data_IF_206160926643
#
_entry.id   IF_206160926643
#
_cell.length_a   1.000
_cell.length_b   1.000
_cell.length_c   1.000
_cell.angle_alpha   90.00
_cell.angle_beta   90.00
_cell.angle_gamma   90.00
#
_symmetry.space_group_name_H-M   'P 1'
#
loop_
_entity.id
_entity.type
_entity.pdbx_description
1 polymer ?
#
# COMPACT_ATOMS: atom_id res chain seq x y z
N UNK A 1 -12.10 10.37 -7.35
CA UNK A 1 -11.69 9.66 -8.29
C UNK A 1 -13.00 8.99 -9.23
N UNK A 2 -13.10 9.08 -10.15
CA UNK A 2 -13.96 8.24 -11.08
C UNK A 2 -13.16 7.12 -11.59
N UNK A 3 -13.88 6.10 -11.64
CA UNK A 3 -13.75 4.62 -12.42
C UNK A 3 -14.91 4.52 -13.50
N UNK A 4 -13.74 4.31 -15.05
CA UNK A 4 -14.47 4.42 -16.23
C UNK A 4 -14.09 2.69 -16.74
N UNK A 5 -15.49 2.89 -17.21
CA UNK A 5 -16.14 1.22 -17.72
C UNK A 5 -15.13 1.26 -19.33
N UNK A 6 -15.05 0.47 -19.88
CA UNK A 6 -14.66 0.15 -21.08
C UNK A 6 -15.73 -0.06 -22.05
N UNK A 7 -15.91 0.23 -23.21
CA UNK A 7 -16.93 -0.20 -24.17
C UNK A 7 -17.28 -1.69 -24.32
N UNK A 8 -18.07 -2.26 -24.67
CA UNK A 8 -18.60 -3.12 -24.47
C UNK A 8 -18.58 -3.98 -25.77
N UNK A 9 -16.86 -3.48 -26.39
CA UNK A 9 -16.82 -4.07 -27.66
C UNK A 9 -16.18 -6.07 -27.53
N UNK A 10 -15.66 -6.22 -26.93
CA UNK A 10 -15.33 -7.79 -26.43
C UNK A 10 -15.63 -8.09 -25.38
N UNK A 11 -16.04 -9.56 -25.47
CA UNK A 11 -15.94 -10.44 -23.78
C UNK A 11 -15.10 -9.76 -22.37
N UNK A 12 -13.97 -9.53 -23.15
CA UNK A 12 -12.97 -9.00 -22.23
C UNK A 12 -13.57 -7.59 -21.50
N UNK A 13 -13.74 -6.40 -22.54
CA UNK A 13 -13.81 -5.13 -22.36
C UNK A 13 -15.22 -4.69 -21.65
N UNK A 14 -16.11 -6.05 -21.91
CA UNK A 14 -17.22 -5.78 -21.32
C UNK A 14 -17.69 -5.77 -20.02
N UNK A 15 -16.58 -6.46 -18.91
CA UNK A 15 -16.26 -6.36 -17.57
C UNK A 15 -15.20 -5.39 -16.92
N UNK A 16 -14.60 -5.30 -17.85
CA UNK A 16 -13.05 -4.19 -17.33
C UNK A 16 -13.90 -2.99 -17.17
N UNK A 17 -12.97 -2.48 -16.04
CA UNK A 17 -13.04 -1.49 -15.58
C UNK A 17 -11.66 -0.59 -15.41
N UNK A 18 -11.44 0.65 -15.08
CA UNK A 18 -10.35 1.69 -15.27
C UNK A 18 -10.36 2.57 -14.16
N UNK A 19 -9.73 3.01 -13.31
CA UNK A 19 -9.13 4.15 -12.52
C UNK A 19 -9.01 5.06 -13.64
N UNK A 20 -9.71 6.08 -13.38
CA UNK A 20 -9.21 7.56 -14.76
C UNK A 20 -7.81 8.02 -14.59
N UNK A 21 -7.55 8.20 -13.43
CA UNK A 21 -5.92 8.73 -13.16
C UNK A 21 -6.24 9.96 -13.16
N UNK A 22 -7.09 10.76 -13.20
CA UNK A 22 -7.57 12.10 -12.79
C UNK A 22 -6.51 13.17 -12.00
N UNK A 23 -6.52 12.13 -10.82
CA UNK A 23 -5.61 12.69 -10.06
C UNK A 23 -3.77 13.10 -9.69
N UNK A 24 -3.47 12.40 -10.65
CA UNK A 24 -2.11 12.19 -11.49
C UNK A 24 -1.84 13.04 -12.36
N UNK A 25 -0.65 13.84 -12.00
CA UNK A 25 -0.62 15.07 -12.43
C UNK A 25 0.91 14.82 -13.14
N UNK A 26 1.75 13.49 -12.72
CA UNK A 26 2.91 13.38 -13.95
C UNK A 26 2.66 11.83 -14.00
N UNK A 27 3.62 11.69 -15.04
CA UNK A 27 3.84 10.21 -15.52
C UNK A 27 5.09 9.69 -15.09
N UNK A 28 6.92 10.69 -14.99
CA UNK A 28 7.40 10.34 -14.50
C UNK A 28 8.01 10.60 -13.56
N UNK A 29 8.49 9.62 -12.98
CA UNK A 29 9.42 9.36 -11.34
C UNK A 29 10.37 10.87 -10.89
N UNK A 30 10.65 10.60 -10.03
CA UNK A 30 11.57 11.64 -9.55
C UNK A 30 13.15 10.27 -9.65
N UNK A 31 14.21 10.67 -10.66
CA UNK A 31 14.64 9.32 -10.93
C UNK A 31 15.78 9.18 -9.41
N UNK A 32 16.33 10.18 -8.52
CA UNK A 32 16.87 9.81 -7.22
C UNK A 32 15.81 8.94 -6.27
N UNK A 33 15.02 8.93 -6.10
CA UNK A 33 13.69 8.23 -5.77
C UNK A 33 13.68 6.60 -6.12
N UNK A 34 14.36 6.29 -7.02
CA UNK A 34 14.26 5.17 -8.22
C UNK A 34 15.00 4.39 -7.89
N UNK A 35 14.56 2.86 -7.50
CA UNK A 35 15.34 1.45 -7.12
C UNK A 35 15.31 0.70 -7.98
N UNK A 36 16.11 0.00 -8.74
CA UNK A 36 15.88 -1.43 -9.32
C UNK A 36 15.07 -2.66 -8.42
N UNK A 37 14.06 -3.13 -8.75
CA UNK A 37 12.99 -4.23 -8.01
C UNK A 37 13.53 -5.64 -8.60
N UNK A 38 14.24 -6.12 -7.71
CA UNK A 38 15.24 -8.06 -7.94
C UNK A 38 13.00 -8.15 -7.99
N UNK A 39 12.86 -9.55 -8.94
CA UNK A 39 12.33 -10.31 -8.93
C UNK A 39 12.68 -11.96 -8.65
N UNK A 40 11.98 -11.94 -7.57
CA UNK A 40 12.69 -13.64 -6.72
C UNK A 40 11.77 -14.78 -7.57
N UNK A 41 10.69 -14.03 -8.24
CA UNK A 41 9.62 -15.53 -8.51
C UNK A 41 8.80 -16.30 -7.95
N UNK A 42 8.77 -15.85 -6.52
CA UNK A 42 8.42 -16.31 -5.83
C UNK A 42 9.65 -17.19 -4.68
N UNK A 43 10.82 -17.38 -4.90
CA UNK A 43 11.62 -18.26 -4.42
C UNK A 43 12.55 -17.52 -3.49
N UNK A 44 13.20 -18.31 -2.51
CA UNK A 44 13.53 -17.60 -1.09
C UNK A 44 15.09 -17.76 -1.71
N UNK A 45 15.77 -17.85 -0.35
CA UNK A 45 17.41 -17.38 -0.53
C UNK A 45 17.99 -18.44 -0.89
N UNK A 46 17.58 -19.95 -1.13
CA UNK A 46 17.71 -21.13 -1.28
C UNK A 46 17.20 -21.99 -2.55
N UNK A 47 16.71 -20.91 -3.35
CA UNK A 47 16.30 -21.31 -4.59
C UNK A 47 14.78 -22.02 -4.74
N UNK A 48 14.79 -22.36 -3.37
CA UNK A 48 13.06 -22.69 -3.50
C UNK A 48 12.08 -21.93 -3.50
N UNK A 49 10.81 -22.41 -3.61
CA UNK A 49 9.64 -21.69 -3.97
C UNK A 49 8.82 -21.98 -3.23
N UNK A 50 8.78 -20.64 -2.29
CA UNK A 50 7.95 -20.72 -0.77
C UNK A 50 6.55 -20.15 -1.17
N UNK A 51 6.12 -19.59 -2.40
CA UNK A 51 5.72 -18.65 -2.71
C UNK A 51 4.88 -18.83 -3.81
N UNK A 52 4.46 -20.30 -4.34
CA UNK A 52 3.56 -20.50 -5.41
C UNK A 52 3.01 -19.43 -6.20
N UNK A 53 2.45 -19.43 -7.57
CA UNK A 53 1.77 -19.17 -8.45
C UNK A 53 2.57 -17.40 -8.47
N UNK A 54 3.44 -17.09 -8.44
CA UNK A 54 4.06 -15.24 -8.73
C UNK A 54 5.47 -15.71 -9.66
N UNK A 55 5.62 -14.25 -9.95
CA UNK A 55 6.46 -14.82 -11.65
C UNK A 55 5.67 -14.14 -12.79
N UNK A 56 7.05 -13.71 -13.61
CA UNK A 56 6.28 -12.54 -15.05
C UNK A 56 6.11 -11.87 -14.67
N UNK A 57 5.23 -10.84 -14.88
CA UNK A 57 4.42 -9.74 -15.22
C UNK A 57 5.58 -8.68 -15.92
N UNK A 58 4.67 -7.60 -15.67
CA UNK A 58 5.38 -6.03 -16.53
C UNK A 58 6.69 -5.86 -15.62
N UNK A 59 8.14 -5.37 -15.85
CA UNK A 59 9.10 -4.76 -15.62
C UNK A 59 8.66 -3.77 -14.39
N UNK A 60 8.92 -3.41 -13.33
CA UNK A 60 8.43 -2.44 -12.58
C UNK A 60 9.90 -1.88 -11.81
N UNK A 61 9.91 -0.59 -11.35
CA UNK A 61 10.82 -0.04 -10.78
C UNK A 61 10.13 0.19 -9.34
N UNK A 62 10.74 0.35 -8.43
CA UNK A 62 10.50 0.40 -6.56
C UNK A 62 10.54 2.15 -6.77
N UNK A 63 9.53 2.93 -5.83
CA UNK A 63 9.65 4.15 -5.24
C UNK A 63 10.04 3.93 -4.10
N UNK A 64 11.14 4.86 -3.75
CA UNK A 64 11.51 4.70 -2.42
C UNK A 64 10.26 6.20 -1.45
N UNK A 65 9.91 5.21 -0.81
CA UNK A 65 8.65 5.92 0.05
C UNK A 65 8.81 5.85 1.86
N UNK A 66 8.84 7.41 1.92
CA UNK A 66 9.19 7.58 2.83
C UNK A 66 8.14 7.19 4.42
N UNK A 67 8.40 5.76 4.64
CA UNK A 67 7.17 5.32 5.62
C UNK A 67 7.45 5.60 7.18
N UNK A 68 9.22 6.60 7.67
CA UNK A 68 9.38 6.99 8.79
C UNK A 68 9.35 8.57 9.01
N UNK A 69 8.89 9.01 8.12
CA UNK A 69 8.22 10.34 8.48
C UNK A 69 8.98 11.46 9.38
N UNK A 70 10.53 10.88 9.51
CA UNK A 70 11.97 11.27 10.67
C UNK A 70 12.17 12.48 9.94
N UNK A 71 11.45 13.52 9.21
CA UNK A 71 11.83 14.95 8.92
C UNK A 71 11.15 15.79 9.80
N UNK A 72 11.67 15.90 11.07
CA UNK A 72 10.78 16.94 11.94
C UNK A 72 10.75 18.25 11.80
N UNK A 73 9.55 18.82 11.90
CA UNK A 73 9.83 20.25 11.99
C UNK A 73 10.23 20.75 10.84
N UNK A 74 10.01 20.75 9.51
CA UNK A 74 10.67 21.02 8.46
C UNK A 74 9.24 21.09 7.24
N UNK A 75 8.86 22.01 6.75
CA UNK A 75 7.88 22.27 6.04
C UNK A 75 8.23 21.49 5.01
N UNK A 76 7.09 20.67 4.03
CA UNK A 76 7.59 20.31 2.75
C UNK A 76 6.09 20.60 2.12
N UNK A 77 5.97 20.78 1.10
CA UNK A 77 5.44 21.34 -0.13
C UNK A 77 5.39 20.05 -1.01
N UNK A 78 3.62 19.82 -1.75
CA UNK A 78 3.73 18.29 -2.17
C UNK A 78 3.77 18.90 -3.82
N UNK A 79 4.38 18.06 -4.79
CA UNK A 79 4.77 18.73 -5.75
C UNK A 79 4.00 18.24 -6.29
N UNK A 80 4.08 16.86 -6.52
CA UNK A 80 3.50 16.02 -7.43
C UNK A 80 2.71 15.37 -7.25
N UNK A 81 1.63 14.31 -8.07
CA UNK A 81 0.48 12.93 -7.33
C UNK A 81 1.14 11.88 -8.28
N UNK A 82 1.53 11.12 -8.17
CA UNK A 82 1.97 9.92 -9.32
C UNK A 82 1.02 8.43 -8.93
N UNK A 83 1.23 7.67 -9.77
CA UNK A 83 1.07 6.48 -9.99
C UNK A 83 2.32 5.57 -9.72
N UNK A 84 2.38 4.44 -8.67
CA UNK A 84 3.48 3.57 -8.31
C UNK A 84 2.83 2.49 -9.21
N UNK A 85 3.27 1.32 -9.47
CA UNK A 85 2.52 0.08 -9.85
C UNK A 85 3.32 -0.83 -8.77
N UNK A 86 3.91 -0.55 -7.71
CA UNK A 86 4.20 -1.69 -6.57
C UNK A 86 3.13 -1.60 -5.64
N UNK A 87 2.28 -0.81 -5.37
CA UNK A 87 0.91 -0.53 -4.23
C UNK A 87 -0.31 -0.17 -5.10
N UNK A 88 -1.75 -0.05 -4.26
CA UNK A 88 -2.87 0.32 -4.80
C UNK A 88 -2.53 1.87 -4.78
N UNK A 89 -2.12 2.19 -3.82
CA UNK A 89 -2.49 3.93 -3.42
C UNK A 89 -1.59 4.88 -4.26
N UNK A 90 -2.01 5.83 -4.86
CA UNK A 90 -1.13 6.95 -5.49
C UNK A 90 0.03 7.56 -4.33
N UNK A 91 1.25 8.31 -4.68
CA UNK A 91 1.67 8.73 -4.15
C UNK A 91 1.90 9.95 -4.21
N UNK A 92 2.86 10.78 -3.51
CA UNK A 92 3.27 12.40 -3.51
C UNK A 92 4.37 12.85 -3.52
N UNK A 93 4.79 13.28 -4.28
CA UNK A 93 6.34 13.92 -4.13
C UNK A 93 6.22 15.32 -3.17
N UNK A 94 7.21 14.96 -2.09
CA UNK A 94 7.15 15.97 -1.16
C UNK A 94 8.67 16.92 -1.34
N UNK A 95 8.64 18.41 -1.82
CA UNK A 95 9.92 19.17 -1.76
C UNK A 95 9.72 19.80 -0.36
N UNK A 96 10.89 19.59 0.21
CA UNK A 96 11.23 20.59 1.40
C UNK A 96 12.05 21.82 1.50
N UNK A 97 11.78 22.16 2.20
CA UNK A 97 12.35 23.57 2.47
C UNK A 97 14.39 23.66 2.63
N UNK A 98 14.43 22.70 2.85
CA UNK A 98 16.31 22.24 3.14
C UNK A 98 16.41 21.74 1.58
N UNK A 99 15.70 21.70 0.56
CA UNK A 99 15.66 20.93 -0.81
C UNK A 99 15.75 19.26 -1.11
N UNK A 100 15.22 18.69 0.01
CA UNK A 100 14.99 17.30 0.15
C UNK A 100 14.00 16.67 -0.63
N UNK A 101 14.20 15.98 -1.79
CA UNK A 101 12.70 15.52 -2.08
C UNK A 101 12.64 14.12 -2.22
N UNK A 102 11.37 13.56 -0.99
CA UNK A 102 10.40 12.26 -0.56
C UNK A 102 9.15 12.00 -1.12
N UNK A 103 9.01 10.82 -1.27
CA UNK A 103 7.76 10.77 -1.51
C UNK A 103 7.41 9.99 -0.30
N UNK A 104 5.53 10.24 -0.39
CA UNK A 104 5.01 9.66 0.70
C UNK A 104 3.42 8.85 0.33
N UNK A 105 2.52 8.48 0.91
CA UNK A 105 1.48 7.87 0.28
C UNK A 105 0.59 9.13 0.18
N UNK A 106 0.20 9.27 -0.29
CA UNK A 106 -0.93 9.81 -0.90
C UNK A 106 -2.40 10.38 0.06
N UNK A 107 -2.75 10.94 0.84
CA UNK A 107 -3.80 10.53 1.83
C UNK A 107 -4.73 11.55 0.72
N UNK A 108 -6.63 10.91 1.06
CA UNK A 108 -7.17 11.47 0.36
C UNK A 108 -7.17 13.09 0.16
N UNK A 109 -7.81 13.51 -0.70
CA UNK A 109 -8.23 14.97 -0.34
C UNK A 109 -6.72 16.12 -0.56
N UNK A 110 -5.48 15.37 -0.72
CA UNK A 110 -4.28 15.90 -0.38
C UNK A 110 -4.31 16.39 -2.21
N UNK A 111 -3.96 18.25 -2.01
CA UNK A 111 -3.37 18.85 -3.51
C UNK A 111 -2.09 18.79 -3.82
N UNK A 112 -1.81 19.14 -4.96
CA UNK A 112 -0.64 19.70 -5.39
C UNK A 112 -0.35 21.46 -4.82
N UNK A 113 0.60 21.81 -4.14
CA UNK A 113 0.68 23.09 -3.14
C UNK A 113 0.15 22.80 -2.19
N UNK A 114 0.18 21.97 -1.77
CA UNK A 114 -0.14 21.54 0.03
C UNK A 114 0.67 21.78 0.94
N UNK A 115 0.27 22.02 2.15
CA UNK A 115 1.71 22.16 2.94
C UNK A 115 1.62 21.26 4.07
N UNK A 116 2.81 20.18 4.35
CA UNK A 116 2.94 19.07 4.85
C UNK A 116 4.30 19.08 5.93
N UNK A 117 3.90 18.69 7.29
CA UNK A 117 4.29 18.70 8.25
C UNK A 117 4.62 17.52 8.92
N UNK A 118 6.21 16.93 9.49
CA UNK A 118 6.12 16.15 10.46
C UNK A 118 6.56 16.37 11.55
N UNK A 119 5.49 16.05 12.89
CA UNK A 119 5.74 16.95 14.24
C UNK A 119 5.85 16.34 15.61
N UNK A 120 6.48 15.99 16.67
CA UNK A 120 5.44 15.69 17.60
C UNK A 120 3.54 16.06 17.61
N UNK A 121 3.69 17.22 17.47
CA UNK A 121 2.46 17.90 17.56
C UNK A 121 2.28 18.45 16.50
N UNK A 122 1.48 18.36 15.64
CA UNK A 122 1.68 19.00 14.25
C UNK A 122 -0.24 19.25 14.20
N UNK A 123 -0.47 20.20 13.44
CA UNK A 123 -1.79 20.79 12.87
C UNK A 123 -2.55 19.39 12.57
N UNK A 124 -4.34 19.35 12.78
CA UNK A 124 -5.09 17.90 12.57
C UNK A 124 -5.38 18.49 11.10
N UNK A 125 -4.27 18.57 9.89
CA UNK A 125 -4.33 18.60 8.68
C UNK A 125 -4.38 17.32 8.12
N UNK A 126 -4.36 16.72 7.12
CA UNK A 126 -4.49 15.92 6.49
C UNK A 126 -3.09 15.63 5.51
N UNK A 127 -2.46 14.37 5.59
CA UNK A 127 -1.20 14.49 5.23
C UNK A 127 0.27 14.98 6.30
N UNK A 128 0.20 15.49 7.37
CA UNK A 128 0.35 15.91 8.74
C UNK A 128 1.08 14.59 9.07
N UNK A 129 1.89 14.27 9.82
CA UNK A 129 2.57 13.34 10.61
C UNK A 129 3.16 13.44 12.34
N UNK A 130 2.17 12.86 13.26
CA UNK A 130 2.42 13.05 14.51
C UNK A 130 2.36 11.95 15.36
N UNK A 131 2.99 11.82 16.64
CA UNK A 131 2.50 10.93 17.18
C UNK A 131 1.10 10.43 17.99
N UNK A 132 0.70 9.49 18.19
CA UNK A 132 -0.64 8.96 18.21
C UNK A 132 -1.41 9.48 19.45
N UNK A 133 -0.60 9.71 20.77
CA UNK A 133 -0.70 10.43 21.68
C UNK A 133 -1.15 12.31 21.55
N UNK A 134 -0.57 12.60 20.55
CA UNK A 134 -1.68 14.11 20.43
C UNK A 134 -2.39 14.35 19.20
N UNK A 135 -2.77 13.04 18.93
CA UNK A 135 -4.16 12.53 17.63
C UNK A 135 -5.41 12.59 18.77
N UNK A 136 -6.53 13.31 18.61
CA UNK A 136 -7.39 13.64 19.64
C UNK A 136 -8.34 12.14 18.61
N UNK A 137 -8.84 11.35 19.80
CA UNK A 137 -10.05 10.61 19.75
C UNK A 137 -11.33 11.04 18.51
N UNK A 138 -11.76 9.99 17.80
CA UNK A 138 -12.24 9.94 16.74
C UNK A 138 -11.77 10.18 15.37
N UNK A 139 -10.93 10.33 15.55
CA UNK A 139 -9.77 10.95 13.63
C UNK A 139 -9.47 9.85 13.36
N UNK A 140 -9.37 10.02 12.23
CA UNK A 140 -9.20 8.81 10.81
C UNK A 140 -7.58 8.98 10.79
N UNK A 141 -7.09 8.19 10.69
CA UNK A 141 -4.88 8.20 10.71
C UNK A 141 -4.75 6.77 9.73
N UNK A 142 -3.93 7.13 8.90
CA UNK A 142 -3.06 5.91 7.93
C UNK A 142 -1.91 5.97 8.26
N UNK A 143 -0.97 5.18 7.39
CA UNK A 143 0.70 4.93 7.82
C UNK A 143 1.11 4.88 8.92
N UNK A 144 0.65 3.68 9.98
CA UNK A 144 0.70 3.97 11.67
C UNK A 144 2.01 3.16 11.91
N UNK A 145 2.82 3.62 12.60
CA UNK A 145 3.94 2.04 13.22
C UNK A 145 3.36 1.58 14.34
N UNK A 146 4.12 0.40 14.56
CA UNK A 146 3.89 -0.51 15.03
C UNK A 146 5.04 -0.64 16.57
N UNK A 147 6.11 0.06 15.83
CA UNK A 147 7.04 -0.06 17.05
C UNK A 147 7.78 1.44 16.67
N UNK A 148 7.65 2.85 17.52
CA UNK A 148 8.72 3.88 17.20
C UNK A 148 9.65 3.66 16.70
N UNK A 149 9.96 4.89 15.65
CA UNK A 149 11.18 4.99 15.36
C UNK A 149 11.08 3.78 13.74
N UNK A 150 10.65 2.67 13.60
CA UNK A 150 10.47 1.40 12.98
C UNK A 150 9.83 1.93 11.43
N UNK A 151 9.01 3.22 11.08
CA UNK A 151 8.12 3.47 10.39
C UNK A 151 7.22 2.44 10.08
N UNK A 152 5.99 3.33 9.78
CA UNK A 152 4.49 2.76 9.06
C UNK A 152 4.35 1.11 8.54
N UNK A 153 3.60 0.34 9.63
CA UNK A 153 3.82 -0.88 8.87
C UNK A 153 2.11 -0.86 8.68
N UNK A 154 1.38 0.02 9.39
CA UNK A 154 -0.35 -0.62 8.92
C UNK A 154 -1.44 0.32 7.99
N UNK A 155 -2.09 0.66 7.57
CA UNK A 155 -2.93 1.46 6.98
C UNK A 155 -2.05 2.30 5.59
N UNK A 156 -1.73 1.26 4.64
CA UNK A 156 -1.06 1.58 3.89
C UNK A 156 -1.39 1.37 2.58
N UNK A 157 -2.94 0.57 2.32
CA UNK A 157 -2.86 0.55 1.33
C UNK A 157 -4.57 1.48 0.88
N UNK A 158 -4.50 1.34 -0.58
CA UNK A 158 -5.65 2.73 -1.35
C UNK A 158 -7.21 2.55 -0.13
N UNK A 159 -7.54 3.18 0.03
CA UNK A 159 -8.67 3.91 0.76
C UNK A 159 -8.80 3.27 2.59
N UNK A 160 -7.81 2.90 2.88
CA UNK A 160 -7.08 1.96 3.93
C UNK A 160 -7.01 3.77 5.00
N UNK A 161 -7.45 3.20 6.12
CA UNK A 161 -7.71 3.76 7.40
C UNK A 161 -7.56 3.10 8.59
N UNK A 162 -7.76 3.96 10.00
CA UNK A 162 -7.63 3.37 10.99
C UNK A 162 -8.03 4.52 12.11
N UNK A 163 -9.38 4.14 12.86
CA UNK A 163 -9.84 5.41 13.79
C UNK A 163 -8.92 5.06 15.31
N UNK A 164 -9.35 6.48 15.47
CA UNK A 164 -8.44 6.61 17.26
C UNK A 164 -9.38 6.32 17.52
N UNK A 165 -9.63 5.52 18.63
CA UNK A 165 -10.69 4.70 19.53
C UNK A 165 -10.32 5.92 21.00
N UNK A 166 -9.57 5.58 21.93
CA UNK A 166 -9.28 5.76 23.17
C UNK A 166 -7.62 6.50 23.35
N UNK A 167 -7.54 6.82 24.31
CA UNK A 167 -6.00 6.81 24.82
C UNK A 167 -6.34 6.28 26.49
N UNK A 168 -5.09 5.22 26.20
CA UNK A 168 -5.08 4.47 27.85
C UNK A 168 -3.41 4.43 28.16
N UNK A 169 -2.81 5.56 29.22
CA UNK A 169 -1.53 5.86 29.76
C UNK A 169 -1.22 5.54 28.78
N UNK A 170 0.82 4.88 28.35
CA UNK A 170 1.62 4.49 27.11
C UNK A 170 0.55 3.50 26.17
N UNK A 171 -0.61 4.18 25.81
CA UNK A 171 -1.27 2.91 24.63
C UNK A 171 -1.89 3.87 24.10
N UNK A 172 -2.51 3.61 22.85
CA UNK A 172 -3.52 4.09 21.93
C UNK A 172 -4.74 3.21 21.52
N UNK A 173 -5.62 3.13 21.90
CA UNK A 173 -6.91 1.74 21.34
C UNK A 173 -7.19 2.98 19.55
N UNK A 174 -6.44 1.25 18.45
CA UNK A 174 -6.93 1.71 17.45
C UNK A 174 -7.68 0.58 16.77
N UNK A 175 -9.25 1.21 16.21
CA UNK A 175 -10.23 0.12 15.34
C UNK A 175 -9.21 -0.02 14.21
N UNK A 176 -9.39 -0.87 13.55
CA UNK A 176 -8.47 -1.34 12.34
C UNK A 176 -9.54 -1.73 11.01
N UNK A 177 -9.24 -1.71 9.66
CA UNK A 177 -10.18 -1.72 8.62
C UNK A 177 -10.72 -3.32 8.75
N UNK A 178 -9.99 -3.79 9.45
CA UNK A 178 -10.76 -5.77 9.59
C UNK A 178 -11.63 -5.59 10.72
N UNK A 179 -12.03 -4.26 11.66
CA UNK A 179 -12.58 -4.87 12.17
C UNK A 179 -12.16 -4.55 13.79
N UNK A 180 -11.25 -5.68 14.00
CA UNK A 180 -10.18 -5.98 14.89
C UNK A 180 -9.75 -4.11 15.76
N UNK A 181 -9.63 -4.20 16.99
CA UNK A 181 -9.45 -3.63 18.07
C UNK A 181 -7.88 -3.86 18.25
N UNK A 182 -6.73 -2.92 18.26
CA UNK A 182 -5.83 -2.87 18.62
C UNK A 182 -4.83 -2.00 19.79
N UNK A 183 -4.24 -2.02 20.79
CA UNK A 183 -3.21 -0.97 21.39
C UNK A 183 -1.58 -1.06 20.56
N UNK A 184 -1.98 0.03 20.91
CA UNK A 184 -0.10 0.49 19.59
C UNK A 184 0.13 1.92 20.98
N UNK A 185 1.79 1.39 21.24
CA UNK A 185 2.51 2.94 21.88
C UNK A 185 2.15 4.20 21.49
N UNK A 186 1.73 4.66 22.40
CA UNK A 186 1.59 6.68 22.18
C UNK A 186 2.42 7.18 21.69
N UNK A 187 3.90 7.00 21.53
CA UNK A 187 4.86 7.77 20.41
C UNK A 187 5.22 6.89 19.60
N UNK A 188 3.91 6.06 18.98
CA UNK A 188 4.26 5.88 17.60
C UNK A 188 3.90 7.04 16.32
N UNK A 189 4.18 6.90 15.54
CA UNK A 189 3.85 8.11 14.44
C UNK A 189 2.92 7.53 13.29
N UNK A 190 1.79 8.63 13.27
CA UNK A 190 0.62 8.29 12.10
C UNK A 190 0.36 9.64 11.44
N UNK A 191 -0.16 9.12 10.04
CA UNK A 191 -0.34 9.98 9.42
C UNK A 191 -1.61 9.99 9.73
N UNK A 192 -2.55 12.18 9.61
CA UNK A 192 -3.93 12.42 9.44
C UNK A 192 -4.40 11.58 8.48
N UNK A 193 -5.69 11.51 8.35
CA UNK A 193 -6.54 11.48 7.02
C UNK A 193 -6.25 9.52 6.54
N UNK A 194 -7.03 10.00 5.63
CA UNK A 194 -7.48 8.26 5.13
C UNK A 194 -6.50 8.41 3.70
N UNK A 195 -6.02 6.96 3.20
CA UNK A 195 -5.34 6.95 2.00
C UNK A 195 -6.26 7.33 1.10
N UNK A 196 -5.60 7.74 -0.18
CA UNK A 196 -6.18 8.31 -1.38
C UNK A 196 -6.45 6.66 -2.11
N UNK A 197 -7.39 7.14 -3.79
CA UNK A 197 -7.61 6.21 -4.46
C UNK A 197 -8.64 4.97 -3.75
N UNK A 198 -9.61 5.39 -3.18
CA UNK A 198 -10.61 4.62 -2.19
C UNK A 198 -11.78 3.43 -3.32
N UNK A 199 -11.80 3.96 -4.41
CA UNK A 199 -12.56 3.02 -5.42
C UNK A 199 -11.25 2.16 -6.23
N UNK A 200 -10.30 2.01 -5.74
CA UNK A 200 -9.36 0.80 -6.23
C UNK A 200 -10.29 -0.54 -5.90
N UNK A 201 -10.50 -0.68 -5.07
CA UNK A 201 -11.79 -2.09 -4.59
C UNK A 201 -12.17 -2.28 -5.97
N UNK A 202 -12.97 -1.15 -6.76
CA UNK A 202 -13.96 -1.34 -7.57
C UNK A 202 -13.42 -1.60 -9.04
N UNK A 203 -12.56 -1.62 -8.74
CA UNK A 203 -11.82 -1.93 -10.77
C UNK A 203 -11.94 -3.43 -10.34
N UNK A 204 -12.49 -3.56 -11.88
CA UNK A 204 -12.37 -4.89 -12.40
C UNK A 204 -11.45 -5.27 -13.46
N UNK A 205 -10.81 -6.17 -13.32
CA UNK A 205 -9.53 -7.12 -14.85
C UNK A 205 -10.72 -7.59 -15.84
N UNK A 206 -10.97 -8.10 -15.83
CA UNK A 206 -12.17 -8.84 -17.24
C UNK A 206 -11.13 -9.41 -17.18
N UNK A 207 -9.99 -9.86 -17.37
CA UNK A 207 -9.55 -10.65 -18.00
C UNK A 207 -8.39 -11.64 -17.48
N UNK A 208 -8.05 -12.39 -17.82
CA UNK A 208 -7.12 -13.61 -17.22
C UNK A 208 -5.72 -12.72 -17.67
N UNK A 209 -5.46 -12.43 -18.60
CA UNK A 209 -4.31 -11.56 -19.14
C UNK A 209 -3.48 -10.32 -18.17
N UNK A 210 -4.58 -9.85 -17.96
CA UNK A 210 -4.39 -8.48 -17.01
C UNK A 210 -3.50 -9.21 -15.23
N UNK A 211 -3.75 -10.63 -15.04
CA UNK A 211 -3.42 -11.03 -13.64
C UNK A 211 -2.00 -11.84 -13.97
N UNK A 212 -1.72 -12.18 -15.07
CA UNK A 212 -0.44 -12.16 -16.09
C UNK A 212 0.68 -11.42 -15.68
N UNK A 213 0.19 -9.97 -16.36
CA UNK A 213 0.53 -8.71 -16.40
C UNK A 213 1.18 -8.32 -15.21
N UNK A 214 0.19 -8.46 -14.07
CA UNK A 214 0.17 -8.04 -12.71
C UNK A 214 1.48 -9.32 -11.76
N UNK A 215 1.97 -10.11 -12.74
CA UNK A 215 2.92 -11.82 -11.85
C UNK A 215 2.40 -12.49 -11.44
N UNK A 216 1.03 -12.66 -11.39
CA UNK A 216 0.00 -13.44 -11.04
C UNK A 216 -0.22 -14.56 -12.21
N UNK A 217 0.16 -15.86 -11.61
CA UNK A 217 0.19 -16.76 -12.46
C UNK A 217 -1.59 -18.03 -12.51
N UNK A 218 -1.76 -18.38 -12.76
CA UNK A 218 -2.77 -19.16 -12.96
C UNK A 218 -2.76 -20.71 -11.56
N UNK A 219 -3.83 -20.19 -11.43
CA UNK A 219 -4.09 -20.86 -9.90
C UNK A 219 -4.93 -22.55 -10.35
N UNK A 220 -3.84 -23.82 -10.20
CA UNK A 220 -4.50 -24.83 -11.20
C UNK A 220 -5.27 -25.72 -9.38
N UNK A 221 -6.42 -25.92 -9.66
CA UNK A 221 -6.93 -26.85 -8.63
C UNK A 221 -5.93 -28.20 -8.35
N UNK A 222 -5.67 -28.92 -7.12
CA UNK A 222 -5.28 -29.84 -6.47
C UNK A 222 -5.63 -31.24 -7.38
N UNK A 223 -7.06 -31.42 -7.38
CA UNK A 223 -7.72 -32.35 -7.92
C UNK A 223 -7.15 -32.92 -10.34
N UNK A 224 -7.10 -31.39 -10.15
CA UNK A 224 -6.16 -31.40 -11.65
C UNK A 224 -4.45 -31.69 -11.93
N UNK A 225 -3.72 -31.85 -10.67
CA UNK A 225 -2.55 -32.01 -10.56
C UNK A 225 -2.13 -33.53 -10.23
N UNK A 226 -0.99 -33.79 -11.03
CA UNK A 226 -0.12 -35.13 -10.90
C UNK A 226 0.38 -35.48 -9.49
N UNK A 227 -0.42 -36.56 -8.86
CA UNK A 227 0.29 -36.94 -7.72
C UNK A 227 1.33 -36.59 -7.35
N UNK A 228 2.51 -36.39 -8.27
CA UNK A 228 4.07 -36.28 -7.62
C UNK A 228 3.80 -34.42 -7.49
N UNK A 229 3.13 -34.17 -7.88
CA UNK A 229 2.67 -32.22 -8.07
C UNK A 229 1.71 -32.00 -6.41
N UNK A 230 1.66 -32.60 -5.53
CA UNK A 230 1.07 -32.96 -4.60
C UNK A 230 1.71 -33.15 -3.19
N UNK A 231 1.77 -32.01 -2.46
CA UNK A 231 2.29 -31.96 -1.27
C UNK A 231 2.49 -33.32 -0.29
N UNK A 232 1.09 -33.57 -0.44
CA UNK A 232 0.64 -34.73 0.69
C UNK A 232 1.47 -36.40 0.32
N UNK A 233 1.64 -36.53 -1.04
CA UNK A 233 1.99 -37.52 -1.60
C UNK A 233 3.37 -37.72 -1.07
N UNK A 234 4.50 -36.99 -0.45
CA UNK A 234 5.49 -36.92 0.30
C UNK A 234 5.15 -37.42 1.67
N UNK A 235 4.23 -37.31 2.28
CA UNK A 235 3.84 -37.82 3.43
C UNK A 235 3.66 -39.36 3.30
N UNK A 236 4.71 -40.02 4.13
CA UNK A 236 4.52 -41.41 4.50
C UNK A 236 3.48 -41.92 5.43
N UNK A 237 3.06 -41.12 6.01
CA UNK A 237 1.64 -41.02 7.21
C UNK A 237 0.06 -41.63 6.97
N UNK A 238 0.08 -40.83 5.20
CA UNK A 238 -1.19 -41.30 4.20
C UNK A 238 -0.99 -42.54 3.69
N UNK A 239 -0.06 -43.19 3.73
CA UNK A 239 -0.26 -44.45 2.74
C UNK A 239 -0.41 -45.52 3.42
N UNK A 240 -0.37 -45.33 5.00
CA UNK A 240 -0.57 -46.43 5.80
C UNK A 240 -2.41 -46.26 6.32
N UNK A 241 -3.52 -45.65 5.43
CA UNK A 241 -4.76 -46.01 5.19
C UNK A 241 -5.03 -46.71 4.25
N UNK A 242 -4.65 -47.78 3.33
CA UNK A 242 -5.32 -48.57 2.63
C UNK A 242 -5.91 -49.74 2.77
#
# INVERSE_FOLDING_TARGET
MAIRQLKPVTPASRFTSRPDFSEITTDRPEKSLVRKLKKTGGRNNKGRITSRRRGGGHKRRYRVIDFKRNKFNIEGVVATIEYDPNRSAFIALIHYVDGEKRYIIQPDGLKVGDKIVSSEKAELKTGNAMQLKNIPSGQFVHNIEMIPGKGAQMARSAGAYVQVMAHDNDYVTLKMPSGEVRMVLDKCLATIGVVGNKQHELVRSGKAGRSRWLGKRPKVRGVAMNPVCLLYTSDAADDRIG
#
